data_IF_192632377405
#
_entry.id   IF_192632377405
#
_cell.length_a   1.000
_cell.length_b   1.000
_cell.length_c   1.000
_cell.angle_alpha   90.00
_cell.angle_beta   90.00
_cell.angle_gamma   90.00
#
_symmetry.space_group_name_H-M   'P 1'
#
loop_
_entity.id
_entity.type
_entity.pdbx_description
1 polymer ?
#
# COMPACT_ATOMS: atom_id res chain seq x y z
N UNK A 1 -45.35 23.70 -51.09
CA UNK A 1 -45.14 22.72 -50.15
C UNK A 1 -43.84 22.87 -49.58
N UNK A 2 -43.86 22.77 -48.35
CA UNK A 2 -42.47 22.51 -47.67
C UNK A 2 -41.68 23.95 -47.58
N UNK A 3 -42.41 24.60 -46.33
CA UNK A 3 -41.37 25.34 -45.39
C UNK A 3 -42.32 25.68 -43.94
N UNK A 4 -41.93 24.91 -43.18
CA UNK A 4 -40.98 26.19 -42.33
C UNK A 4 -40.14 24.94 -41.44
N UNK A 5 -38.86 24.70 -40.94
CA UNK A 5 -38.00 24.36 -39.69
C UNK A 5 -38.59 24.87 -38.64
N UNK A 6 -39.51 24.60 -37.79
CA UNK A 6 -39.51 24.91 -36.46
C UNK A 6 -39.01 24.47 -35.56
N UNK A 7 -37.05 25.38 -36.08
CA UNK A 7 -36.08 24.92 -34.52
C UNK A 7 -35.67 26.58 -34.29
N UNK A 8 -36.26 27.34 -34.00
CA UNK A 8 -35.62 28.68 -32.95
C UNK A 8 -36.26 28.37 -31.92
N UNK A 9 -35.19 27.83 -31.14
CA UNK A 9 -34.57 29.06 -30.60
C UNK A 9 -35.75 30.19 -29.40
N UNK A 10 -36.08 29.78 -27.97
CA UNK A 10 -36.33 30.43 -27.02
C UNK A 10 -36.24 29.10 -25.36
N UNK A 11 -36.18 29.44 -24.70
CA UNK A 11 -35.16 30.65 -23.43
C UNK A 11 -34.42 30.29 -22.80
N UNK A 12 -33.16 30.57 -22.50
CA UNK A 12 -32.61 30.29 -21.40
C UNK A 12 -31.82 31.69 -20.95
N UNK A 13 -32.94 32.60 -20.55
CA UNK A 13 -32.24 33.64 -19.58
C UNK A 13 -33.10 33.59 -18.12
N UNK A 14 -33.19 32.71 -17.69
CA UNK A 14 -33.35 32.60 -16.53
C UNK A 14 -32.09 33.06 -15.44
N UNK A 15 -32.16 34.06 -15.38
CA UNK A 15 -30.86 34.30 -14.14
C UNK A 15 -31.35 33.85 -13.04
N UNK A 16 -30.81 32.76 -12.50
CA UNK A 16 -30.67 32.00 -11.49
C UNK A 16 -29.97 33.10 -10.81
N UNK A 17 -30.23 33.12 -9.40
CA UNK A 17 -29.07 33.68 -8.95
C UNK A 17 -27.19 33.57 -8.75
N UNK A 18 -26.43 34.24 -8.55
CA UNK A 18 -25.60 33.41 -9.16
C UNK A 18 -24.98 32.93 -7.68
N UNK A 19 -25.00 33.07 -6.48
CA UNK A 19 -25.12 32.45 -5.44
C UNK A 19 -25.71 30.59 -5.77
N UNK A 20 -26.36 30.27 -6.45
CA UNK A 20 -26.92 29.21 -6.17
C UNK A 20 -26.09 28.33 -7.12
N UNK A 21 -25.98 28.99 -7.95
CA UNK A 21 -24.58 28.74 -9.09
C UNK A 21 -23.15 27.85 -8.52
N UNK A 22 -22.87 29.09 -7.75
CA UNK A 22 -21.47 29.39 -7.17
C UNK A 22 -21.48 28.38 -6.01
N UNK A 23 -22.28 27.66 -5.12
CA UNK A 23 -22.65 26.89 -3.98
C UNK A 23 -22.29 25.33 -5.05
N UNK A 24 -23.28 25.28 -5.84
CA UNK A 24 -22.82 24.03 -6.35
C UNK A 24 -21.66 23.67 -7.16
N UNK A 25 -20.66 24.70 -7.69
CA UNK A 25 -19.48 24.54 -7.70
C UNK A 25 -18.23 24.17 -6.83
N UNK A 26 -18.92 24.95 -5.86
CA UNK A 26 -18.01 25.04 -4.31
C UNK A 26 -18.30 23.50 -3.84
N UNK A 27 -19.67 23.22 -3.61
CA UNK A 27 -19.58 21.72 -3.31
C UNK A 27 -19.31 20.84 -4.13
N UNK A 28 -19.13 20.71 -5.19
CA UNK A 28 -18.47 19.94 -6.14
C UNK A 28 -17.19 19.99 -6.32
N UNK A 29 -16.88 21.10 -6.26
CA UNK A 29 -14.83 21.48 -5.98
C UNK A 29 -14.63 20.39 -4.38
N UNK A 30 -15.20 21.21 -3.70
CA UNK A 30 -14.80 20.28 -2.02
C UNK A 30 -15.38 18.79 -2.16
N UNK A 31 -16.24 18.04 -2.79
CA UNK A 31 -16.44 17.14 -3.02
C UNK A 31 -15.15 15.98 -3.22
N UNK A 32 -14.92 16.61 -4.80
CA UNK A 32 -13.62 16.58 -5.32
C UNK A 32 -12.68 16.37 -4.81
N UNK A 33 -12.29 17.37 -3.86
CA UNK A 33 -11.28 17.69 -2.75
C UNK A 33 -11.11 16.50 -1.67
N UNK A 34 -11.99 16.37 -1.03
CA UNK A 34 -12.17 15.50 -0.33
C UNK A 34 -12.12 13.97 -0.75
N UNK A 35 -12.63 14.07 -1.87
CA UNK A 35 -12.02 12.25 -2.92
C UNK A 35 -10.49 12.50 -3.30
N UNK A 36 -9.76 13.26 -3.74
CA UNK A 36 -8.41 13.71 -3.72
C UNK A 36 -7.56 13.32 -2.97
N UNK A 37 -8.27 14.12 -1.44
CA UNK A 37 -7.11 13.91 -0.24
C UNK A 37 -7.38 12.53 0.17
N UNK A 38 -8.22 11.20 -0.37
CA UNK A 38 -8.35 10.03 0.14
C UNK A 38 -7.54 9.19 -0.82
N UNK A 39 -7.28 10.22 -1.84
CA UNK A 39 -6.73 9.12 -2.85
C UNK A 39 -4.84 9.13 -2.82
N UNK A 40 -4.64 10.34 -2.25
CA UNK A 40 -3.13 11.34 -1.97
C UNK A 40 -3.14 9.95 -0.80
N UNK A 41 -3.21 9.62 0.20
CA UNK A 41 -3.30 8.95 1.18
C UNK A 41 -3.61 7.48 0.99
N UNK A 42 -4.39 6.78 -0.12
CA UNK A 42 -3.91 5.82 -0.41
C UNK A 42 -2.79 5.31 -1.38
N UNK A 43 -2.65 5.87 -2.19
CA UNK A 43 -1.37 6.43 -3.03
C UNK A 43 -0.40 5.90 -1.93
N UNK A 44 0.17 6.76 -1.11
CA UNK A 44 1.06 6.75 -0.12
C UNK A 44 0.83 5.37 0.67
N UNK A 45 0.03 5.26 1.48
CA UNK A 45 0.03 3.81 1.60
C UNK A 45 0.35 2.49 1.24
N UNK A 46 -0.05 2.75 -0.40
CA UNK A 46 0.06 1.44 -1.50
C UNK A 46 1.82 1.21 -1.35
N UNK A 47 2.62 2.43 -1.71
CA UNK A 47 3.55 2.68 -1.45
C UNK A 47 4.63 2.29 -0.39
N UNK A 48 3.66 2.33 0.72
CA UNK A 48 4.51 1.74 1.90
C UNK A 48 4.06 0.49 2.37
N UNK A 49 3.22 -0.27 1.72
CA UNK A 49 2.79 -1.64 1.43
C UNK A 49 4.19 -2.16 0.79
N UNK A 50 4.20 -1.89 -0.74
CA UNK A 50 4.78 -2.53 -1.55
C UNK A 50 5.99 -2.71 -1.06
N UNK A 51 6.70 -1.56 -0.38
CA UNK A 51 8.15 -1.94 -0.11
C UNK A 51 8.33 -2.70 1.16
N UNK A 52 7.04 -2.91 1.98
CA UNK A 52 7.04 -4.26 2.96
C UNK A 52 7.35 -5.59 2.40
N UNK A 53 6.16 -5.50 1.20
CA UNK A 53 5.88 -6.85 0.91
C UNK A 53 7.10 -7.18 0.27
N UNK A 54 7.83 -6.20 -0.64
CA UNK A 54 8.81 -6.13 -2.14
C UNK A 54 10.17 -7.18 -0.47
N UNK A 55 10.46 -6.26 0.28
CA UNK A 55 11.14 -6.81 1.36
C UNK A 55 11.28 -8.14 2.12
N UNK A 56 9.92 -8.56 2.13
CA UNK A 56 9.38 -9.73 2.57
C UNK A 56 9.73 -11.06 1.55
N UNK A 57 9.33 -10.68 0.71
CA UNK A 57 9.68 -11.53 -0.68
C UNK A 57 11.51 -11.84 -0.84
N UNK A 58 12.03 -10.59 -0.62
CA UNK A 58 13.65 -10.77 -1.16
C UNK A 58 13.99 -11.20 0.08
N UNK A 59 14.05 -11.28 1.56
CA UNK A 59 13.96 -12.20 2.58
C UNK A 59 13.72 -13.62 2.64
N UNK A 60 12.64 -13.68 1.43
CA UNK A 60 11.94 -15.45 1.72
C UNK A 60 12.78 -15.86 0.66
N UNK A 61 13.17 -15.56 0.01
CA UNK A 61 14.05 -15.61 -1.56
C UNK A 61 15.74 -16.02 -0.49
N UNK A 62 16.14 -15.11 -0.01
CA UNK A 62 17.22 -15.41 0.73
C UNK A 62 17.38 -16.69 1.68
N UNK A 63 16.36 -16.85 1.94
CA UNK A 63 16.11 -17.74 2.86
C UNK A 63 15.86 -19.31 2.47
N UNK A 64 15.11 -19.51 1.24
CA UNK A 64 15.35 -20.38 -0.05
C UNK A 64 17.06 -20.72 -0.54
N UNK A 65 17.97 -19.82 -0.49
CA UNK A 65 19.58 -20.40 -0.89
C UNK A 65 19.75 -20.54 0.30
N UNK A 66 19.76 -19.85 1.67
CA UNK A 66 20.33 -20.54 2.63
C UNK A 66 19.78 -21.56 2.93
N UNK A 67 18.47 -22.43 2.79
CA UNK A 67 18.29 -23.57 3.07
C UNK A 67 19.40 -24.74 1.95
N UNK A 68 19.23 -24.06 0.34
CA UNK A 68 20.04 -24.59 -0.47
C UNK A 68 21.61 -25.00 -0.11
N UNK A 69 22.06 -24.19 0.75
CA UNK A 69 23.54 -24.17 0.89
C UNK A 69 23.81 -24.92 2.30
N UNK A 70 22.37 -25.28 2.54
CA UNK A 70 22.89 -26.55 4.10
C UNK A 70 22.82 -27.81 3.68
N UNK A 71 21.78 -28.22 2.77
CA UNK A 71 21.50 -28.62 2.06
C UNK A 71 22.56 -29.70 1.23
N UNK A 72 22.80 -29.13 0.58
CA UNK A 72 24.24 -29.35 -0.52
C UNK A 72 25.36 -29.33 0.52
N UNK A 73 25.81 -28.40 1.65
CA UNK A 73 26.72 -29.01 2.46
C UNK A 73 26.83 -30.12 3.39
N UNK A 74 25.44 -30.03 3.76
CA UNK A 74 25.42 -31.36 4.58
C UNK A 74 25.51 -33.14 3.48
N UNK A 75 24.85 -33.29 2.43
CA UNK A 75 25.62 -34.00 1.80
C UNK A 75 26.15 -34.61 1.02
N UNK A 76 27.38 -33.28 1.23
CA UNK A 76 28.99 -33.32 0.89
C UNK A 76 29.77 -33.19 1.51
N UNK A 77 29.55 -33.16 2.97
CA UNK A 77 30.30 -33.10 4.16
C UNK A 77 31.16 -34.71 4.04
N UNK A 78 30.94 -35.47 3.72
CA UNK A 78 32.17 -37.20 3.74
C UNK A 78 32.61 -37.22 2.39
N UNK A 79 32.40 -36.90 1.19
CA UNK A 79 32.25 -37.33 -0.12
C UNK A 79 33.38 -36.84 -0.68
N UNK A 80 33.70 -35.17 -0.40
CA UNK A 80 34.47 -34.61 -1.50
C UNK A 80 36.45 -34.58 -1.47
N UNK A 81 37.11 -35.00 -2.62
CA UNK A 81 38.15 -35.75 -2.65
C UNK A 81 38.83 -33.71 -3.26
N UNK A 82 38.10 -32.82 -3.12
CA UNK A 82 38.97 -31.75 -3.48
C UNK A 82 39.67 -30.86 -2.43
N UNK A 83 38.59 -31.03 -1.33
CA UNK A 83 38.73 -29.68 -0.18
C UNK A 83 37.62 -30.19 0.99
N UNK A 84 37.42 -30.73 1.97
CA UNK A 84 36.54 -30.80 3.20
C UNK A 84 36.17 -29.14 3.39
N UNK A 85 36.90 -28.52 3.20
CA UNK A 85 36.95 -26.99 3.90
C UNK A 85 35.28 -26.05 3.18
N UNK A 86 35.23 -26.25 2.00
CA UNK A 86 34.40 -25.67 1.02
C UNK A 86 32.61 -26.14 2.12
N UNK A 87 32.01 -27.47 2.06
CA UNK A 87 30.76 -27.57 2.89
C UNK A 87 30.87 -27.17 4.40
N UNK A 88 31.89 -27.07 4.76
CA UNK A 88 31.55 -26.41 6.33
C UNK A 88 31.41 -25.12 6.10
N UNK A 89 32.39 -24.62 5.65
CA UNK A 89 32.13 -22.70 4.86
C UNK A 89 30.58 -22.14 4.65
N UNK A 90 29.93 -23.60 3.79
CA UNK A 90 28.81 -23.37 3.45
C UNK A 90 27.61 -23.24 4.41
N UNK A 91 27.64 -24.61 5.19
CA UNK A 91 26.63 -24.93 6.69
C UNK A 91 27.11 -23.52 7.11
N UNK A 92 28.41 -22.86 7.09
CA UNK A 92 28.28 -21.58 8.84
C UNK A 92 27.58 -20.48 7.37
N UNK A 93 28.01 -20.39 6.69
CA UNK A 93 27.47 -19.53 5.64
C UNK A 93 25.78 -19.17 5.91
N UNK A 94 25.14 -20.71 5.39
CA UNK A 94 23.92 -20.50 5.03
C UNK A 94 23.34 -20.18 6.47
N UNK A 95 23.79 -20.61 7.89
CA UNK A 95 23.63 -20.45 9.09
C UNK A 95 23.14 -19.36 9.43
N UNK A 96 23.91 -18.35 9.33
CA UNK A 96 24.64 -17.18 9.51
C UNK A 96 23.44 -16.37 8.44
N UNK A 97 23.35 -16.61 7.19
CA UNK A 97 22.23 -16.11 6.16
C UNK A 97 20.79 -16.32 7.19
N UNK A 98 20.54 -17.58 7.70
CA UNK A 98 19.36 -18.04 7.73
C UNK A 98 19.05 -16.78 9.53
N UNK A 99 19.88 -16.55 10.33
CA UNK A 99 19.98 -15.99 11.36
C UNK A 99 19.21 -14.90 11.01
N UNK A 100 19.71 -14.09 10.02
CA UNK A 100 19.96 -12.67 9.35
C UNK A 100 18.40 -12.27 8.78
N UNK A 101 18.40 -13.68 8.17
CA UNK A 101 16.92 -13.37 7.32
C UNK A 101 15.74 -13.46 8.45
N UNK A 102 16.00 -14.52 9.18
CA UNK A 102 15.05 -14.41 10.42
C UNK A 102 14.66 -13.20 11.00
N UNK A 103 15.62 -12.14 11.63
CA UNK A 103 15.87 -11.54 12.66
C UNK A 103 15.08 -10.21 11.68
N UNK A 104 15.51 -10.10 10.41
CA UNK A 104 15.05 -9.43 9.41
C UNK A 104 13.86 -9.66 9.28
N UNK A 105 12.97 -10.77 8.90
CA UNK A 105 12.03 -10.69 8.37
C UNK A 105 11.14 -10.35 10.26
N UNK A 106 11.49 -10.91 10.75
CA UNK A 106 11.27 -10.64 12.57
C UNK A 106 10.32 -8.83 12.37
N UNK A 107 11.72 -8.48 12.65
CA UNK A 107 11.75 -7.13 12.38
C UNK A 107 11.42 -6.37 11.74
N UNK A 108 10.97 -6.40 10.05
CA UNK A 108 10.11 -6.14 9.34
C UNK A 108 8.71 -6.06 9.78
N UNK A 109 7.82 -7.25 9.98
CA UNK A 109 6.89 -8.02 10.78
C UNK A 109 6.45 -7.44 11.67
N UNK A 110 7.06 -7.23 13.00
CA UNK A 110 7.04 -6.59 13.97
C UNK A 110 7.08 -4.81 13.68
N UNK A 111 7.73 -4.31 13.23
CA UNK A 111 7.03 -2.55 12.89
C UNK A 111 5.96 -2.42 12.03
N UNK A 112 5.65 -3.43 10.93
CA UNK A 112 5.18 -3.14 9.81
C UNK A 112 3.44 -3.43 10.92
N UNK A 113 3.56 -4.33 11.60
CA UNK A 113 1.99 -4.61 12.43
C UNK A 113 2.32 -3.71 13.60
N UNK A 114 3.20 -2.92 14.14
CA UNK A 114 2.97 -1.55 15.18
C UNK A 114 2.56 -0.66 14.31
N UNK A 115 3.02 0.01 12.84
CA UNK A 115 2.68 0.57 12.26
C UNK A 115 1.22 0.63 11.69
N UNK A 116 0.76 -0.78 11.35
CA UNK A 116 -0.43 -0.83 11.05
C UNK A 116 -1.63 -1.28 12.24
N UNK A 117 -1.15 -1.24 13.23
CA UNK A 117 -2.03 -0.69 14.80
C UNK A 117 -2.21 0.40 14.42
N UNK A 118 -1.02 1.13 14.88
CA UNK A 118 -1.43 2.84 14.73
C UNK A 118 -1.82 3.25 14.22
N UNK A 119 -1.89 3.17 12.94
CA UNK A 119 -2.87 3.60 11.21
C UNK A 119 -4.60 2.76 11.55
N UNK A 120 -4.70 2.10 12.20
CA UNK A 120 -6.12 1.29 12.17
C UNK A 120 -6.60 2.31 13.70
N UNK A 121 -5.66 2.47 14.43
CA UNK A 121 -6.26 3.32 15.76
C UNK A 121 -6.88 5.04 15.57
N UNK A 122 -5.87 5.12 14.24
CA UNK A 122 -6.37 6.73 13.87
C UNK A 122 -7.15 6.57 12.56
N UNK A 123 -7.23 5.76 12.08
CA UNK A 123 -8.81 5.33 11.06
C UNK A 123 -10.06 5.23 11.84
N UNK A 124 -9.62 4.36 12.59
CA UNK A 124 -10.95 3.82 13.74
C UNK A 124 -11.30 5.48 14.40
N UNK A 125 -10.28 6.49 14.81
CA UNK A 125 -10.59 7.61 15.11
C UNK A 125 -11.01 9.00 14.83
N UNK A 126 -10.67 8.92 13.20
CA UNK A 126 -11.20 9.85 11.85
C UNK A 126 -12.67 9.51 11.73
N UNK A 127 -12.74 7.81 11.46
CA UNK A 127 -14.26 7.42 11.89
C UNK A 127 -15.51 8.28 12.46
N UNK A 128 -15.01 8.04 13.43
CA UNK A 128 -15.55 8.94 14.76
C UNK A 128 -15.96 10.31 14.79
N UNK A 129 -14.69 10.84 14.20
CA UNK A 129 -15.29 12.34 14.44
C UNK A 129 -15.37 12.76 12.84
N UNK A 130 -15.82 11.85 11.72
CA UNK A 130 -16.76 12.27 10.61
C UNK A 130 -18.39 11.84 11.25
N UNK A 131 -18.15 10.77 11.83
CA UNK A 131 -19.82 10.83 12.72
C UNK A 131 -20.29 11.58 13.36
N UNK A 132 -19.12 12.32 14.14
CA UNK A 132 -19.68 13.41 14.92
C UNK A 132 -19.90 14.77 14.26
N UNK A 133 -19.64 14.99 13.34
CA UNK A 133 -19.73 16.28 12.29
C UNK A 133 -20.77 16.27 11.50
N UNK A 134 -20.96 14.60 11.29
CA UNK A 134 -22.58 14.27 10.61
C UNK A 134 -24.00 14.13 11.52
N UNK A 135 -23.88 14.15 12.89
CA UNK A 135 -24.54 14.60 13.91
C UNK A 135 -24.70 15.48 14.12
N UNK A 136 -23.98 16.53 14.04
CA UNK A 136 -23.99 17.96 14.43
C UNK A 136 -24.60 18.64 13.15
N UNK A 137 -25.10 17.92 12.06
CA UNK A 137 -25.45 18.63 11.03
C UNK A 137 -27.14 18.32 10.25
N UNK A 138 -27.74 17.61 11.61
CA UNK A 138 -28.96 16.80 11.32
C UNK A 138 -30.06 17.70 12.56
#
# INVERSE_FOLDING_TARGET
>A
MSAEAERSEEKDNESRPPEVVLGSILQSLRGAESARERSERVREGLHAMARTVSAVVMFALLLCLAILEIIVGSVKVGSCPVSPLIPIWLIVGGSISCVRNVVGILFTVLVSCAWFKNTLAEIDRLEQHGIAVLVQRT
#
